data_IF_514074115695
#
_entry.id   IF_514074115695
#
_cell.length_a   1.000
_cell.length_b   1.000
_cell.length_c   1.000
_cell.angle_alpha   90.00
_cell.angle_beta   90.00
_cell.angle_gamma   90.00
#
_symmetry.space_group_name_H-M   'P 1'
#
loop_
_entity.id
_entity.type
_entity.pdbx_description
1 polymer ?
#
# COMPACT_ATOMS: atom_id res chain seq x y z
N UNK A 1 -22.98 7.93 4.52
CA UNK A 1 -22.14 6.99 4.01
C UNK A 1 -20.74 6.83 4.84
N UNK A 2 -20.47 7.53 5.24
CA UNK A 2 -18.93 7.48 6.48
C UNK A 2 -19.33 6.18 6.90
N UNK A 3 -20.57 5.31 7.58
CA UNK A 3 -20.38 4.46 8.71
C UNK A 3 -20.15 3.09 7.34
N UNK A 4 -20.12 2.49 6.64
CA UNK A 4 -19.69 1.80 5.06
C UNK A 4 -18.08 1.97 5.30
N UNK A 5 -17.83 2.92 4.76
CA UNK A 5 -15.92 3.51 5.03
C UNK A 5 -15.37 2.58 5.82
N UNK A 6 -16.24 3.66 6.82
CA UNK A 6 -15.43 3.23 8.52
C UNK A 6 -15.37 1.80 8.86
N UNK A 7 -16.54 0.88 8.62
CA UNK A 7 -16.51 -0.39 8.77
C UNK A 7 -15.26 -1.23 8.22
N UNK A 8 -15.67 -0.84 6.80
CA UNK A 8 -14.65 -1.73 5.66
C UNK A 8 -13.40 -1.35 5.78
N UNK A 9 -12.88 -0.27 6.21
CA UNK A 9 -11.39 -0.03 6.93
C UNK A 9 -11.15 -0.59 8.09
N UNK A 10 -12.15 -0.49 8.89
CA UNK A 10 -11.46 -1.86 10.45
C UNK A 10 -11.83 -3.28 9.76
N UNK A 11 -12.72 -3.39 9.14
CA UNK A 11 -12.84 -4.90 8.44
C UNK A 11 -11.18 -4.60 8.21
N UNK A 12 -10.67 -4.28 7.20
CA UNK A 12 -9.35 -4.48 6.57
C UNK A 12 -8.20 -4.77 7.45
N UNK A 13 -7.92 -3.50 8.52
CA UNK A 13 -7.72 -3.58 9.73
C UNK A 13 -7.28 -4.94 10.39
N UNK A 14 -8.79 -5.20 10.73
CA UNK A 14 -8.61 -7.05 11.23
C UNK A 14 -7.72 -7.78 9.96
N UNK A 15 -8.34 -7.61 8.93
CA UNK A 15 -7.64 -8.86 7.75
C UNK A 15 -6.14 -8.39 8.16
N UNK A 16 -5.77 -7.58 7.91
CA UNK A 16 -3.88 -7.31 7.79
C UNK A 16 -3.55 -7.51 9.31
N UNK A 17 -3.89 -8.11 10.19
CA UNK A 17 -3.77 -8.34 11.58
C UNK A 17 -3.81 -9.81 12.01
N UNK A 18 -4.11 -10.32 10.65
CA UNK A 18 -4.51 -12.36 10.65
C UNK A 18 -5.87 -12.46 10.80
N UNK A 19 -6.73 -11.72 11.30
CA UNK A 19 -7.79 -12.19 11.99
C UNK A 19 -9.33 -12.20 10.74
N UNK A 20 -10.39 -12.98 11.23
CA UNK A 20 -11.11 -13.19 9.96
C UNK A 20 -11.70 -11.61 10.08
N UNK A 21 -12.28 -10.90 9.38
CA UNK A 21 -12.64 -9.87 9.02
C UNK A 21 -14.30 -10.24 9.14
N UNK A 22 -15.58 -9.36 9.08
CA UNK A 22 -16.82 -9.51 8.89
C UNK A 22 -16.98 -8.05 8.24
N UNK A 23 -17.45 -8.57 6.98
CA UNK A 23 -18.18 -7.79 6.25
C UNK A 23 -19.51 -7.23 6.08
N UNK A 24 -19.92 -6.06 6.59
CA UNK A 24 -21.15 -5.34 6.29
C UNK A 24 -21.85 -5.78 4.87
N UNK A 25 -22.75 -6.24 5.23
CA UNK A 25 -24.09 -6.14 4.28
C UNK A 25 -23.81 -5.54 3.47
N UNK A 26 -24.36 -5.92 1.83
CA UNK A 26 -23.85 -5.14 0.36
C UNK A 26 -22.30 -5.03 0.37
N UNK A 27 -21.57 -5.01 0.82
CA UNK A 27 -19.84 -4.30 0.70
C UNK A 27 -19.08 -5.45 -0.29
N UNK A 28 -19.76 -6.26 -0.24
CA UNK A 28 -19.06 -7.66 -1.04
C UNK A 28 -18.42 -7.44 -2.07
N UNK A 29 -18.63 -6.17 -3.16
CA UNK A 29 -18.40 -5.17 -4.38
C UNK A 29 -17.57 -4.91 -4.42
N UNK A 30 -16.97 -4.05 -2.99
CA UNK A 30 -16.24 -2.58 -3.12
C UNK A 30 -15.07 -3.71 -2.56
N UNK A 31 -15.08 -4.42 -1.48
CA UNK A 31 -13.90 -5.26 -0.95
C UNK A 31 -13.84 -6.24 -1.74
N UNK A 32 -14.15 -7.13 -3.19
CA UNK A 32 -13.82 -7.84 -4.06
C UNK A 32 -12.92 -6.68 -4.92
N UNK A 33 -13.16 -5.37 -5.56
CA UNK A 33 -12.91 -4.85 -6.27
C UNK A 33 -11.32 -4.02 -6.08
N UNK A 34 -11.85 -3.75 -4.20
CA UNK A 34 -10.44 -3.21 -3.71
C UNK A 34 -9.02 -4.69 -3.16
N UNK A 35 -9.81 -5.90 -3.20
CA UNK A 35 -8.70 -7.31 -3.31
C UNK A 35 -8.18 -7.50 -4.38
N UNK A 36 -8.82 -7.02 -5.78
CA UNK A 36 -8.73 -7.00 -7.33
C UNK A 36 -7.56 -6.38 -7.52
N UNK A 37 -7.68 -5.10 -7.31
CA UNK A 37 -6.76 -3.79 -7.73
C UNK A 37 -5.85 -3.68 -6.79
N UNK A 38 -5.65 -4.23 -5.63
CA UNK A 38 -4.56 -4.50 -4.38
C UNK A 38 -3.31 -5.67 -4.87
N UNK A 39 -4.08 -6.42 -5.76
CA UNK A 39 -3.28 -7.50 -5.75
C UNK A 39 -2.62 -7.39 -7.27
N UNK A 40 -3.17 -6.42 -8.10
CA UNK A 40 -2.75 -6.17 -9.41
C UNK A 40 -1.53 -4.90 -9.23
N UNK A 41 -1.46 -4.09 -8.25
CA UNK A 41 -0.46 -2.84 -8.15
C UNK A 41 0.45 -3.24 -8.60
N UNK A 42 0.73 -1.88 -9.21
CA UNK A 42 2.48 -2.01 -9.03
C UNK A 42 3.03 -1.41 -8.29
N UNK A 43 4.22 -2.02 -8.30
CA UNK A 43 5.65 -1.97 -6.99
C UNK A 43 6.85 -1.08 -7.83
N UNK A 44 7.26 -0.10 -7.34
CA UNK A 44 8.44 0.95 -7.50
C UNK A 44 9.71 0.43 -6.91
N UNK A 45 10.76 1.56 -6.75
CA UNK A 45 11.90 1.02 -5.90
C UNK A 45 11.58 1.17 -4.54
N UNK A 46 10.47 1.92 -4.09
CA UNK A 46 10.53 2.43 -2.72
C UNK A 46 9.32 1.80 -2.34
N UNK A 47 8.81 0.31 -2.56
CA UNK A 47 7.44 -0.54 -2.36
C UNK A 47 6.48 -0.29 -3.30
N UNK A 48 5.36 -0.65 -2.89
CA UNK A 48 3.90 -0.50 -3.86
C UNK A 48 3.48 0.33 -3.77
N UNK A 49 2.96 0.66 -4.99
CA UNK A 49 2.10 2.13 -5.40
C UNK A 49 0.95 2.13 -4.63
N UNK A 50 0.06 3.32 -4.22
CA UNK A 50 -1.33 3.26 -3.98
C UNK A 50 -2.11 3.58 -5.40
N UNK A 51 -3.37 2.41 -5.44
CA UNK A 51 -4.25 2.67 -6.33
C UNK A 51 -4.24 3.97 -6.92
N UNK A 52 -3.96 3.92 -8.35
CA UNK A 52 -4.92 5.32 -8.54
C UNK A 52 -5.66 5.30 -9.32
N UNK A 53 -6.59 6.12 -9.37
CA UNK A 53 -7.92 6.63 -9.98
C UNK A 53 -8.55 5.96 -11.35
N UNK A 54 -7.29 5.90 -12.64
CA UNK A 54 -6.79 5.34 -13.99
C UNK A 54 -7.24 3.58 -13.49
N UNK A 55 -6.82 3.02 -13.03
CA UNK A 55 -6.53 1.39 -12.57
C UNK A 55 -8.36 1.27 -12.39
N UNK A 56 -8.70 2.05 -10.74
CA UNK A 56 -9.75 1.85 -10.99
C UNK A 56 -11.17 2.13 -11.56
N UNK A 57 -10.34 3.14 -12.66
CA UNK A 57 -11.22 3.17 -13.84
C UNK A 57 -11.30 1.89 -15.06
N UNK A 58 -10.24 1.76 -15.03
CA UNK A 58 -9.49 0.41 -16.21
C UNK A 58 -10.01 -1.14 -15.72
N UNK A 59 -9.94 -0.93 -14.53
CA UNK A 59 -10.97 -2.22 -13.68
C UNK A 59 -12.42 -2.42 -13.91
N UNK A 60 -13.04 -1.14 -13.65
CA UNK A 60 -14.43 -0.96 -13.79
C UNK A 60 -15.00 -1.58 -15.20
N UNK A 61 -14.18 -0.59 -16.01
CA UNK A 61 -14.33 -1.38 -17.78
C UNK A 61 -14.21 -2.15 -18.16
N UNK A 62 -12.67 -2.93 -17.43
CA UNK A 62 -12.66 -5.09 -17.93
C UNK A 62 -13.86 -5.77 -17.36
N UNK A 63 -14.12 -5.41 -16.14
CA UNK A 63 -14.84 -6.47 -15.50
C UNK A 63 -16.81 -5.72 -15.73
N UNK A 64 -16.76 -4.83 -16.43
CA UNK A 64 -18.23 -4.64 -16.63
C UNK A 64 -18.87 -4.24 -14.71
N UNK A 65 -18.09 -3.62 -13.99
CA UNK A 65 -18.83 -3.33 -12.68
C UNK A 65 -18.74 -2.04 -12.93
N UNK A 66 -19.91 -1.19 -12.84
CA UNK A 66 -19.97 -0.05 -12.66
C UNK A 66 -19.99 0.73 -10.74
N UNK A 67 -18.41 0.66 -10.66
CA UNK A 67 -18.37 1.95 -9.02
C UNK A 67 -18.77 3.32 -9.51
N UNK A 68 -20.52 3.49 -8.42
CA UNK A 68 -20.38 5.12 -8.26
C UNK A 68 -18.94 5.87 -7.25
N UNK A 69 -19.03 6.89 -7.49
CA UNK A 69 -18.09 7.86 -6.84
C UNK A 69 -17.79 7.87 -5.72
N UNK A 70 -18.95 7.21 -4.51
CA UNK A 70 -18.67 6.58 -3.54
C UNK A 70 -18.04 5.74 -3.03
N UNK A 71 -18.46 4.44 -4.10
CA UNK A 71 -17.73 3.50 -3.97
C UNK A 71 -15.87 3.76 -3.83
N UNK A 72 -15.77 4.34 -5.42
CA UNK A 72 -13.94 4.66 -5.36
C UNK A 72 -13.44 5.90 -4.18
N UNK A 73 -14.15 6.48 -3.55
CA UNK A 73 -13.89 6.81 -2.08
C UNK A 73 -13.50 6.17 -1.19
N UNK A 74 -14.67 5.10 -1.11
CA UNK A 74 -13.86 3.84 -0.24
C UNK A 74 -13.01 3.13 -0.63
N UNK A 75 -12.60 2.59 -1.52
CA UNK A 75 -11.49 1.52 -2.29
C UNK A 75 -10.15 2.66 -1.92
N UNK A 76 -10.44 4.06 -2.00
CA UNK A 76 -9.01 4.98 -1.72
C UNK A 76 -8.80 5.25 -0.36
N UNK A 77 -10.14 5.17 0.50
CA UNK A 77 -9.94 5.20 1.78
C UNK A 77 -9.27 3.83 2.44
N UNK A 78 -9.89 2.49 2.01
CA UNK A 78 -9.32 1.42 1.95
C UNK A 78 -7.76 1.08 1.77
N UNK A 79 -7.57 1.82 0.81
CA UNK A 79 -5.69 1.41 -0.07
C UNK A 79 -5.10 2.57 1.06
N UNK A 80 -5.44 3.70 1.43
CA UNK A 80 -4.91 4.52 2.53
C UNK A 80 -4.38 3.47 3.99
N UNK A 81 -5.51 2.79 4.41
CA UNK A 81 -5.34 2.13 5.42
C UNK A 81 -4.23 1.01 5.08
N UNK A 82 -3.93 -0.02 3.80
CA UNK A 82 -3.36 -1.05 3.83
C UNK A 82 -1.89 -0.13 3.45
N UNK A 83 -1.84 0.91 2.72
CA UNK A 83 -0.38 1.65 2.67
C UNK A 83 0.06 1.79 4.12
N UNK A 84 -0.61 2.52 4.94
CA UNK A 84 0.50 2.79 6.33
C UNK A 84 0.62 1.76 6.78
N UNK A 85 0.05 0.21 6.83
CA UNK A 85 0.31 -0.82 7.09
C UNK A 85 1.49 -1.75 6.62
N UNK A 86 1.10 -1.29 5.45
CA UNK A 86 2.83 -1.97 4.73
C UNK A 86 4.16 -1.38 4.60
N UNK A 87 3.60 0.02 4.56
CA UNK A 87 5.33 0.87 4.72
C UNK A 87 5.48 1.26 6.40
N UNK A 88 4.88 0.30 7.32
CA UNK A 88 5.20 0.17 8.91
C UNK A 88 5.97 -0.80 9.02
N UNK A 89 5.42 -1.55 8.18
CA UNK A 89 6.16 -3.27 8.23
C UNK A 89 7.52 -3.25 7.89
N UNK A 90 7.41 -1.93 6.50
CA UNK A 90 8.91 -1.82 5.97
C UNK A 90 10.11 -1.23 6.77
N UNK A 91 9.38 -0.32 7.43
CA UNK A 91 10.14 0.22 8.71
C UNK A 91 10.52 -0.39 9.67
N UNK A 92 10.10 -1.34 9.92
CA UNK A 92 10.29 -2.44 11.19
C UNK A 92 11.12 -3.84 10.37
N UNK A 93 10.88 -4.20 9.26
CA UNK A 93 12.12 -5.36 8.42
C UNK A 93 13.38 -4.35 7.80
N UNK A 94 13.00 -3.20 7.85
CA UNK A 94 13.78 -1.82 7.25
C UNK A 94 14.39 -1.40 7.98
N UNK A 95 14.67 -1.76 9.39
CA UNK A 95 15.61 -1.81 9.94
C UNK A 95 17.09 -2.43 9.33
N UNK A 96 17.63 -1.93 8.22
CA UNK A 96 18.65 -1.85 7.67
C UNK A 96 19.41 -1.23 8.67
N UNK A 97 20.42 -2.75 9.09
CA UNK A 97 22.14 -2.25 10.10
C UNK A 97 22.45 -1.49 9.03
N UNK A 98 22.14 -0.61 9.48
CA UNK A 98 23.30 1.04 8.79
C UNK A 98 24.42 0.52 8.63
N UNK A 99 25.27 -0.03 7.54
CA UNK A 99 26.28 -0.32 7.38
C UNK A 99 27.21 0.03 8.49
N UNK A 100 27.48 -0.33 9.92
CA UNK A 100 28.56 0.53 10.63
C UNK A 100 29.12 1.81 9.91
N UNK A 101 29.00 2.63 9.64
CA UNK A 101 29.78 3.61 9.09
C UNK A 101 30.88 3.48 9.36
N UNK A 102 31.98 2.92 8.49
CA UNK A 102 33.25 2.72 8.69
C UNK A 102 34.06 4.23 9.39
N UNK A 103 34.75 4.37 10.48
CA UNK A 103 34.50 5.23 10.75
C UNK A 103 36.33 5.64 10.50
N UNK A 104 36.09 5.30 9.47
CA UNK A 104 37.53 6.03 8.35
C UNK A 104 36.88 7.27 7.62
N UNK A 105 37.35 8.06 8.23
CA UNK A 105 37.88 9.45 8.09
C UNK A 105 37.78 9.34 6.74
N UNK A 106 37.22 9.75 5.53
CA UNK A 106 38.06 9.60 4.08
C UNK A 106 39.02 11.00 4.17
N UNK A 107 40.30 10.36 4.38
CA UNK A 107 41.60 11.37 4.35
C UNK A 107 41.90 11.69 2.98
N UNK A 108 42.59 12.95 2.43
CA UNK A 108 42.66 13.20 1.10
C UNK A 108 43.66 12.27 0.33
N UNK A 109 44.59 11.78 0.68
CA UNK A 109 45.71 10.85 0.77
C UNK A 109 44.63 9.23 -0.18
N UNK A 110 43.86 9.54 0.69
CA UNK A 110 42.86 7.62 0.03
C UNK A 110 41.72 8.52 -1.32
N UNK A 111 41.69 9.57 -1.33
CA UNK A 111 40.91 9.80 -2.55
C UNK A 111 41.93 10.39 -3.50
N UNK A 112 42.84 10.33 -3.80
CA UNK A 112 44.11 10.51 -4.82
C UNK A 112 44.59 9.45 -5.30
N UNK A 113 44.70 8.68 -3.81
CA UNK A 113 45.15 6.85 -4.45
C UNK A 113 44.31 6.49 -5.85
N UNK A 114 42.69 7.02 -5.32
CA UNK A 114 41.40 5.99 -5.81
C UNK A 114 41.26 7.05 -7.64
N UNK A 115 41.60 7.88 -7.32
CA UNK A 115 41.39 9.06 -8.87
C UNK A 115 42.89 9.21 -9.87
N UNK A 116 43.86 8.03 -9.21
CA UNK A 116 45.28 8.19 -9.88
C UNK A 116 45.14 7.07 -11.24
#
# INVERSE_FOLDING_TARGET
MEGLQRRLCAALRVRLAGGTARLPEGSAIIWNAFSALSRARSCGANGPNPIAYSEIAVWCQLTRTPLEPHHVEIITAMDAVWMERTYQREGQDGQKVLPRGSGQTLTPDMFDLAMG
#
